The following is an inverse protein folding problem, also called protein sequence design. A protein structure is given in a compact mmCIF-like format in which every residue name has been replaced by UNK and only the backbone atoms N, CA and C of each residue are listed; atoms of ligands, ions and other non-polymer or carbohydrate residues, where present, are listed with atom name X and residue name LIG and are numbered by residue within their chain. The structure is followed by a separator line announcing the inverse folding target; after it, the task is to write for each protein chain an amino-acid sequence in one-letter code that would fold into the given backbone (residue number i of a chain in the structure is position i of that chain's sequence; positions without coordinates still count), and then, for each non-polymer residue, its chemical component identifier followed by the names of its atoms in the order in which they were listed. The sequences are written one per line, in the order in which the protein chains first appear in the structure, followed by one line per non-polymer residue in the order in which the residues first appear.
data_IF_813084610401
#
_entry.id   IF_813084610401
#
_cell.length_a   1.000
_cell.length_b   1.000
_cell.length_c   1.000
_cell.angle_alpha   90.00
_cell.angle_beta   90.00
_cell.angle_gamma   90.00
#
_symmetry.space_group_name_H-M   'P 1'
#
loop_
_entity.id
_entity.type
_entity.pdbx_description
1 polymer ?
#
# COMPACT_ATOMS: atom_id res chain seq x y z
N UNK A 1 -25.51 28.43 -22.46
CA UNK A 1 -25.17 27.90 -21.56
C UNK A 1 -24.52 27.61 -20.62
N UNK A 2 -23.01 27.75 -19.77
CA UNK A 2 -22.39 26.91 -19.58
C UNK A 2 -22.60 25.94 -18.19
N UNK A 3 -22.47 24.75 -18.55
CA UNK A 3 -22.59 23.81 -17.67
C UNK A 3 -22.33 24.23 -16.28
N UNK A 4 -22.78 24.76 -14.83
CA UNK A 4 -21.73 24.88 -13.36
C UNK A 4 -21.77 23.71 -13.44
N UNK A 5 -20.10 23.37 -13.38
CA UNK A 5 -19.46 22.09 -13.20
C UNK A 5 -18.78 22.97 -11.69
N UNK A 6 -19.43 22.22 -10.62
CA UNK A 6 -18.90 22.96 -9.41
C UNK A 6 -17.68 22.28 -9.02
N UNK A 7 -16.78 22.27 -8.23
CA UNK A 7 -15.41 22.40 -7.66
C UNK A 7 -15.20 20.59 -6.98
N UNK A 8 -16.66 20.99 -6.19
CA UNK A 8 -17.08 19.58 -5.31
C UNK A 8 -17.46 18.37 -6.12
N UNK A 9 -17.55 18.64 -7.60
CA UNK A 9 -17.87 17.66 -8.59
C UNK A 9 -16.62 16.63 -9.18
N UNK A 10 -15.86 17.79 -9.11
CA UNK A 10 -14.50 16.63 -9.57
C UNK A 10 -13.70 16.17 -7.96
N UNK A 11 -14.65 16.49 -6.72
CA UNK A 11 -13.87 16.09 -5.69
C UNK A 11 -14.17 14.76 -5.36
N UNK A 12 -14.67 13.77 -5.82
CA UNK A 12 -15.70 12.52 -5.70
C UNK A 12 -14.88 11.03 -6.99
N UNK A 13 -13.67 12.19 -7.33
CA UNK A 13 -12.99 10.32 -8.03
C UNK A 13 -11.62 10.49 -7.28
N UNK A 14 -11.43 10.13 -6.23
CA UNK A 14 -10.65 9.10 -5.68
C UNK A 14 -11.23 8.23 -5.01
N UNK A 15 -11.52 7.48 -5.38
CA UNK A 15 -11.70 5.65 -5.02
C UNK A 15 -10.50 5.39 -4.26
N UNK A 16 -10.04 6.31 -2.93
CA UNK A 16 -9.13 6.34 -1.86
C UNK A 16 -9.23 4.74 -1.05
N UNK A 17 -9.37 3.76 -1.99
CA UNK A 17 -9.20 2.69 -1.07
C UNK A 17 -8.14 2.63 -0.47
N UNK A 18 -8.33 2.74 1.40
CA UNK A 18 -7.52 3.14 2.29
C UNK A 18 -6.98 1.81 2.84
N UNK A 19 -6.50 0.87 1.39
CA UNK A 19 -6.33 -0.67 1.70
C UNK A 19 -5.13 -0.98 1.14
N UNK A 20 -4.26 0.03 1.36
CA UNK A 20 -2.49 -0.36 0.87
C UNK A 20 -1.93 -0.44 2.73
N UNK A 21 -0.82 -0.89 2.51
CA UNK A 21 0.22 -0.99 4.02
C UNK A 21 1.29 -1.15 3.47
N UNK A 22 2.33 -0.52 3.91
CA UNK A 22 3.85 -0.40 3.77
C UNK A 22 4.30 -1.77 4.42
N UNK A 23 4.75 -2.41 3.80
CA UNK A 23 5.61 -3.48 4.13
C UNK A 23 7.39 -4.00 4.63
N UNK A 24 7.56 -3.21 5.81
CA UNK A 24 8.93 -3.42 6.03
C UNK A 24 9.44 -4.40 6.31
N UNK A 25 10.76 -4.98 5.67
CA UNK A 25 11.52 -6.32 5.86
C UNK A 25 13.29 -5.92 6.19
N UNK A 26 13.24 -6.64 7.35
CA UNK A 26 14.92 -6.27 7.83
C UNK A 26 15.54 -7.41 7.09
N UNK A 27 17.08 -7.41 6.34
CA UNK A 27 17.50 -8.03 6.19
C UNK A 27 18.99 -7.75 6.74
N UNK A 28 20.10 -9.17 7.21
CA UNK A 28 21.84 -8.73 7.38
C UNK A 28 22.72 -9.14 6.16
N UNK A 29 22.67 -7.64 5.85
CA UNK A 29 23.81 -7.35 4.59
C UNK A 29 24.95 -7.45 4.76
N UNK A 30 25.16 -8.78 4.36
CA UNK A 30 27.02 -9.22 4.47
C UNK A 30 28.00 -8.47 3.62
N UNK A 31 27.35 -7.30 2.80
CA UNK A 31 28.75 -6.94 2.49
C UNK A 31 28.86 -5.77 3.59
N UNK A 32 27.82 -5.01 3.81
CA UNK A 32 28.29 -3.86 4.82
C UNK A 32 27.87 -4.12 6.12
N UNK A 33 27.72 -5.28 6.70
CA UNK A 33 27.98 -5.64 7.92
C UNK A 33 27.05 -5.47 9.18
N UNK A 34 25.65 -4.71 8.45
CA UNK A 34 24.57 -4.17 9.24
C UNK A 34 23.15 -4.36 8.82
N UNK A 35 22.42 -4.50 9.66
CA UNK A 35 20.72 -4.31 9.08
C UNK A 35 20.33 -3.72 8.11
N UNK A 36 19.92 -3.85 7.24
CA UNK A 36 19.17 -3.34 5.86
C UNK A 36 17.61 -3.34 6.00
N UNK A 37 16.96 -2.26 5.57
CA UNK A 37 15.41 -2.16 5.62
C UNK A 37 15.49 -1.94 3.81
N UNK A 38 14.38 -3.02 3.66
CA UNK A 38 13.52 -2.81 2.56
C UNK A 38 12.51 -2.73 2.96
N UNK A 39 11.46 -1.76 1.66
CA UNK A 39 10.14 -1.18 1.84
C UNK A 39 9.23 -1.74 0.89
N UNK A 40 8.36 -1.88 0.80
CA UNK A 40 7.60 -2.59 -0.47
C UNK A 40 5.50 -1.79 0.13
N UNK A 41 5.03 -1.38 -0.84
CA UNK A 41 3.46 -0.93 -0.87
C UNK A 41 2.79 -2.07 -1.28
N UNK A 42 2.44 -2.50 0.06
CA UNK A 42 0.97 -3.77 -0.34
C UNK A 42 0.01 -3.17 -0.68
N UNK A 43 -0.79 -3.19 -1.72
CA UNK A 43 -2.53 -3.86 -2.01
C UNK A 43 -3.27 -4.74 -1.56
N UNK A 44 -3.42 -4.28 -0.40
CA UNK A 44 -4.59 -5.72 0.22
C UNK A 44 -6.29 -5.49 -0.09
N UNK A 45 -6.21 -6.77 -0.77
CA UNK A 45 -7.36 -7.39 -1.90
C UNK A 45 -8.89 -7.19 -1.34
N UNK A 46 -9.85 -7.15 -1.52
CA UNK A 46 -11.09 -6.40 -1.09
C UNK A 46 -11.73 -8.16 -0.42
N UNK A 47 -11.83 -7.78 1.10
CA UNK A 47 -12.63 -9.61 1.48
C UNK A 47 -11.37 -10.21 2.30
N UNK A 48 -10.35 -9.90 2.06
CA UNK A 48 -9.00 -10.10 2.75
C UNK A 48 -8.52 -9.48 4.29
N UNK A 49 -8.23 -10.11 5.47
CA UNK A 49 -7.36 -9.72 6.07
C UNK A 49 -5.84 -8.97 5.60
N UNK A 50 -5.53 -7.75 5.81
CA UNK A 50 -3.96 -7.99 6.07
C UNK A 50 -3.24 -8.35 6.74
N UNK A 51 -3.35 -8.97 7.86
CA UNK A 51 -2.65 -10.56 8.28
C UNK A 51 -2.34 -11.32 7.64
N UNK A 52 -3.44 -12.04 7.20
CA UNK A 52 -3.78 -12.95 6.55
C UNK A 52 -2.26 -13.29 4.99
N UNK A 53 -3.01 -12.08 4.20
CA UNK A 53 -2.36 -11.10 3.23
C UNK A 53 -0.72 -11.30 3.05
N UNK A 54 -0.37 -10.41 4.04
CA UNK A 54 0.85 -10.39 4.61
C UNK A 54 1.69 -11.32 4.86
N UNK A 55 1.34 -12.18 5.89
CA UNK A 55 1.39 -14.02 5.45
C UNK A 55 1.98 -14.50 4.63
N UNK A 56 0.61 -14.86 3.34
CA UNK A 56 0.74 -15.20 2.06
C UNK A 56 2.48 -14.33 1.65
N UNK A 57 2.44 -13.46 1.50
CA UNK A 57 3.53 -12.88 0.88
C UNK A 57 5.29 -12.91 1.41
N UNK A 58 4.91 -13.01 2.99
CA UNK A 58 6.21 -13.36 3.50
C UNK A 58 6.22 -14.72 3.00
N UNK A 59 5.64 -15.73 3.35
CA UNK A 59 5.70 -16.99 3.66
C UNK A 59 6.13 -17.51 2.01
N UNK A 60 6.03 -16.59 1.01
CA UNK A 60 6.87 -16.76 -0.38
C UNK A 60 8.58 -16.50 -0.33
#
# INVERSE_FOLDING_TARGET
MAKKQTFESKLNKSSDKKNQVKLIRSFYSKETQSIRFSEEMVTIPEGKSVDSHLKEIVSK
#
